data_IF_219911191218
#
_entry.id   IF_219911191218
#
_cell.length_a   1.000
_cell.length_b   1.000
_cell.length_c   1.000
_cell.angle_alpha   90.00
_cell.angle_beta   90.00
_cell.angle_gamma   90.00
#
_symmetry.space_group_name_H-M   'P 1'
#
loop_
_entity.id
_entity.type
_entity.pdbx_description
1 polymer ?
#
# COMPACT_ATOMS: atom_id res chain seq x y z
N UNK A 1 -34.40 27.22 4.58
CA UNK A 1 -34.74 25.60 4.23
C UNK A 1 -33.21 25.64 3.41
N UNK A 2 -32.82 25.36 3.89
CA UNK A 2 -30.68 24.67 3.69
C UNK A 2 -31.18 23.29 2.76
N UNK A 3 -30.89 23.19 1.42
CA UNK A 3 -30.21 22.69 1.09
C UNK A 3 -29.76 21.23 1.37
N UNK A 4 -30.84 20.00 1.19
CA UNK A 4 -30.48 19.02 1.72
C UNK A 4 -29.23 18.05 0.91
N UNK A 5 -28.56 18.51 0.15
CA UNK A 5 -28.00 17.29 -0.92
C UNK A 5 -26.11 18.45 -1.25
N UNK A 6 -24.95 17.76 -0.70
CA UNK A 6 -24.57 16.49 -1.03
C UNK A 6 -23.59 15.52 0.33
N UNK A 7 -24.89 14.91 0.51
CA UNK A 7 -24.34 13.53 1.31
C UNK A 7 -24.55 12.31 0.57
N UNK A 8 -24.64 12.61 -1.07
CA UNK A 8 -24.59 11.57 -2.13
C UNK A 8 -22.98 11.03 -2.50
N UNK A 9 -22.30 10.58 -2.53
CA UNK A 9 -21.46 9.56 -2.95
C UNK A 9 -19.99 10.79 -2.61
N UNK A 10 -20.15 10.25 -1.70
CA UNK A 10 -18.41 10.05 -1.05
C UNK A 10 -18.02 8.52 -1.61
N UNK A 11 -17.75 8.58 -3.02
CA UNK A 11 -17.39 6.77 -3.57
C UNK A 11 -16.13 6.44 -2.93
N UNK A 12 -16.92 5.20 -2.39
CA UNK A 12 -15.63 4.18 -2.03
C UNK A 12 -14.78 3.96 -2.99
N UNK A 13 -13.95 4.96 -2.47
CA UNK A 13 -13.00 4.56 -3.90
C UNK A 13 -12.20 2.78 -3.59
N UNK A 14 -12.01 2.73 -2.38
CA UNK A 14 -11.88 1.00 -1.72
C UNK A 14 -12.24 -0.11 -2.73
N UNK A 15 -13.38 0.19 -3.22
CA UNK A 15 -14.41 -0.39 -3.76
C UNK A 15 -14.48 -0.30 -5.18
N UNK A 16 -13.92 0.11 -5.89
CA UNK A 16 -13.40 0.21 -7.29
C UNK A 16 -12.45 -0.44 -7.37
N UNK A 17 -12.10 -1.05 -8.39
CA UNK A 17 -11.00 -2.02 -9.27
C UNK A 17 -10.54 -1.43 -10.83
N UNK A 18 -9.66 -0.70 -10.91
CA UNK A 18 -8.71 -1.02 -12.54
C UNK A 18 -7.16 -1.53 -12.44
N UNK A 19 -6.64 -2.46 -12.95
CA UNK A 19 -5.49 -1.56 -13.32
C UNK A 19 -4.62 -0.73 -13.23
N UNK A 20 -3.49 -1.08 -12.80
CA UNK A 20 -2.82 -0.20 -12.84
C UNK A 20 -2.13 0.23 -14.29
N UNK A 21 -1.14 1.70 -14.29
CA UNK A 21 -0.20 1.54 -15.40
C UNK A 21 0.84 0.58 -15.67
N UNK A 22 1.37 0.18 -16.73
CA UNK A 22 2.57 -0.69 -16.64
C UNK A 22 3.58 0.12 -16.51
N UNK A 23 3.79 0.85 -16.05
CA UNK A 23 4.89 2.12 -15.41
C UNK A 23 5.04 1.85 -14.01
N UNK A 24 3.41 1.56 -13.57
CA UNK A 24 3.55 1.31 -11.95
C UNK A 24 4.00 -0.27 -11.32
N UNK A 25 4.05 -1.56 -12.28
CA UNK A 25 4.28 -2.92 -12.10
C UNK A 25 5.83 -2.73 -12.87
N UNK A 26 6.48 -2.38 -13.47
CA UNK A 26 7.73 -2.16 -13.92
C UNK A 26 8.67 -1.82 -12.71
N UNK A 27 8.32 -0.46 -12.31
CA UNK A 27 8.93 0.24 -10.91
C UNK A 27 8.91 -1.17 -10.14
N UNK A 28 8.33 -1.42 -10.25
CA UNK A 28 8.27 -2.70 -8.77
C UNK A 28 9.38 -3.98 -9.11
N UNK A 29 8.88 -4.51 -10.23
CA UNK A 29 9.46 -5.85 -10.90
C UNK A 29 11.39 -5.34 -10.65
N UNK A 30 11.81 -3.98 -11.62
CA UNK A 30 13.05 -3.51 -11.98
C UNK A 30 13.95 -3.81 -10.32
N UNK A 31 13.13 -3.74 -9.08
CA UNK A 31 13.70 -3.67 -7.66
C UNK A 31 13.37 -4.93 -7.19
N UNK A 32 12.95 -5.96 -7.31
CA UNK A 32 12.68 -7.00 -6.44
C UNK A 32 14.09 -7.97 -6.53
N UNK A 33 13.73 -8.72 -5.74
CA UNK A 33 15.00 -9.44 -5.45
C UNK A 33 14.87 -11.39 -5.75
N UNK A 34 15.41 -12.23 -6.04
CA UNK A 34 14.89 -13.17 -6.59
C UNK A 34 15.00 -14.33 -5.21
N UNK A 35 13.92 -14.80 -4.88
CA UNK A 35 13.64 -15.29 -4.26
C UNK A 35 13.01 -14.73 -2.47
N UNK A 36 13.11 -13.37 -2.59
CA UNK A 36 12.41 -12.67 -1.94
C UNK A 36 10.40 -12.68 -1.78
N UNK A 37 10.10 -12.90 -0.15
CA UNK A 37 8.77 -13.56 -0.02
C UNK A 37 7.89 -11.65 0.23
N UNK A 38 6.85 -11.96 -0.45
CA UNK A 38 6.30 -10.67 -0.58
C UNK A 38 4.82 -10.92 -0.55
N UNK A 39 4.56 -9.99 0.12
CA UNK A 39 3.10 -9.89 0.43
C UNK A 39 2.42 -8.81 -0.29
N UNK A 40 1.42 -9.07 -1.40
CA UNK A 40 0.84 -8.05 -2.00
C UNK A 40 -0.77 -7.86 -2.02
N UNK A 41 -1.07 -6.50 -1.41
CA UNK A 41 -2.53 -6.31 -0.61
C UNK A 41 -3.06 -5.55 -1.13
N UNK A 42 -4.25 -6.06 -1.38
CA UNK A 42 -5.05 -5.64 -2.65
C UNK A 42 -5.03 -6.21 -3.89
N UNK A 43 -4.22 -7.26 -4.43
CA UNK A 43 -4.00 -7.91 -5.57
C UNK A 43 -4.47 -8.19 -6.43
N UNK A 44 -6.05 -7.62 -6.13
CA UNK A 44 -6.67 -7.78 -7.70
C UNK A 44 -6.93 -9.03 -8.74
N UNK A 45 -6.52 -8.54 -10.05
CA UNK A 45 -7.38 -9.87 -10.41
C UNK A 45 -5.73 -10.99 -10.28
N UNK A 46 -4.63 -10.67 -9.68
CA UNK A 46 -3.29 -11.98 -9.53
C UNK A 46 -2.37 -11.49 -10.38
N UNK A 47 -2.64 -10.46 -11.58
CA UNK A 47 -1.90 -9.65 -12.21
C UNK A 47 -0.44 -9.81 -11.86
N UNK A 48 0.07 -8.53 -10.93
CA UNK A 48 1.27 -8.15 -10.52
C UNK A 48 1.72 -9.27 -9.75
N UNK A 49 1.37 -10.23 -8.53
CA UNK A 49 1.57 -11.14 -8.28
C UNK A 49 2.31 -12.14 -9.09
N UNK A 50 1.29 -12.44 -10.45
CA UNK A 50 1.96 -13.34 -10.97
C UNK A 50 3.57 -13.34 -12.08
N UNK A 51 3.51 -11.72 -12.26
CA UNK A 51 4.66 -11.24 -12.68
C UNK A 51 5.76 -11.10 -11.42
N UNK A 52 5.25 -11.02 -10.56
CA UNK A 52 6.49 -11.03 -9.65
C UNK A 52 7.25 -12.45 -9.29
N UNK A 53 6.14 -13.51 -9.37
CA UNK A 53 6.71 -15.28 -9.15
C UNK A 53 7.27 -15.25 -10.82
N UNK A 54 7.41 -15.01 -11.54
CA UNK A 54 8.08 -14.94 -13.08
C UNK A 54 9.60 -14.23 -12.87
N UNK A 55 9.60 -13.35 -11.73
CA UNK A 55 10.67 -12.65 -11.74
C UNK A 55 11.69 -13.59 -10.75
N UNK A 56 10.84 -14.52 -10.12
CA UNK A 56 11.30 -15.62 -9.09
C UNK A 56 11.47 -15.04 -7.98
N UNK A 57 10.19 -14.29 -7.49
CA UNK A 57 9.62 -14.24 -5.74
C UNK A 57 8.57 -15.09 -5.56
N UNK A 58 8.62 -15.35 -3.91
CA UNK A 58 7.67 -15.89 -3.47
C UNK A 58 6.65 -14.73 -2.77
N UNK A 59 5.28 -15.18 -3.80
CA UNK A 59 4.72 -14.16 -3.27
C UNK A 59 3.43 -14.58 -2.58
N UNK A 60 2.86 -13.56 -1.45
CA UNK A 60 1.24 -13.88 -0.65
C UNK A 60 -0.13 -12.84 -1.38
N UNK A 61 -0.85 -12.96 -2.14
CA UNK A 61 -1.82 -12.36 -2.27
C UNK A 61 -2.60 -12.47 -1.98
N UNK A 62 -3.08 -11.27 -1.29
CA UNK A 62 -4.31 -11.30 -0.35
C UNK A 62 -5.50 -10.14 -1.39
N UNK A 63 -6.45 -10.61 -1.79
CA UNK A 63 -7.74 -9.58 -1.77
C UNK A 63 -9.09 -10.13 -1.77
N UNK A 64 -9.90 -8.97 -1.18
CA UNK A 64 -11.00 -8.99 -0.51
C UNK A 64 -12.11 -9.09 -1.18
N UNK A 65 -11.94 -8.68 -2.66
CA UNK A 65 -12.79 -8.66 -3.75
C UNK A 65 -13.20 -10.11 -4.28
N UNK A 66 -13.96 -11.18 -4.13
CA UNK A 66 -14.33 -12.04 -4.57
C UNK A 66 -14.34 -12.34 -5.88
N UNK A 67 -15.07 -11.37 -6.69
CA UNK A 67 -15.02 -10.81 -8.56
C UNK A 67 -14.38 -10.68 -8.87
N UNK A 68 -13.10 -9.93 -8.13
CA UNK A 68 -11.84 -9.18 -9.18
C UNK A 68 -11.00 -11.05 -9.03
N UNK A 69 -10.78 -10.98 -7.82
CA UNK A 69 -9.97 -12.24 -7.33
C UNK A 69 -10.15 -13.78 -8.38
N UNK A 70 -11.71 -13.83 -8.64
CA UNK A 70 -12.10 -14.60 -9.25
C UNK A 70 -11.58 -14.89 -11.23
N UNK A 71 -11.85 -13.25 -11.08
CA UNK A 71 -11.24 -13.42 -13.18
C UNK A 71 -9.83 -13.43 -13.12
N UNK A 72 -8.60 -13.38 -12.61
CA UNK A 72 -7.35 -13.69 -12.35
C UNK A 72 -7.49 -15.40 -12.22
N UNK A 73 -7.90 -15.86 -11.69
CA UNK A 73 -8.39 -17.82 -11.60
C UNK A 73 -8.58 -17.98 -12.73
N UNK A 74 -9.74 -17.70 -13.37
CA UNK A 74 -10.37 -17.90 -14.35
C UNK A 74 -9.54 -17.36 -15.38
N UNK A 75 -8.89 -16.71 -15.78
CA UNK A 75 -7.76 -16.45 -16.71
C UNK A 75 -6.66 -17.23 -16.51
N UNK A 76 -6.39 -17.96 -15.34
CA UNK A 76 -5.27 -18.80 -15.26
C UNK A 76 -5.61 -20.36 -15.38
N UNK A 77 -7.14 -20.29 -16.00
CA UNK A 77 -7.68 -21.80 -15.81
C UNK A 77 -8.55 -22.54 -15.11
N UNK A 78 -8.12 -21.79 -13.81
CA UNK A 78 -8.88 -22.25 -12.58
C UNK A 78 -10.66 -21.92 -12.18
N UNK A 79 -11.55 -22.89 -11.55
CA UNK A 79 -12.30 -22.80 -10.59
C UNK A 79 -12.12 -21.79 -10.13
N UNK A 80 -12.79 -20.32 -9.74
CA UNK A 80 -13.23 -19.76 -8.57
C UNK A 80 -13.57 -20.62 -6.97
N UNK A 81 -14.57 -21.94 -7.51
CA UNK A 81 -14.76 -22.39 -6.70
C UNK A 81 -13.93 -23.26 -5.50
N UNK A 82 -12.51 -22.90 -6.05
CA UNK A 82 -11.27 -23.24 -5.11
C UNK A 82 -11.60 -22.49 -3.71
N UNK A 83 -11.91 -21.21 -4.01
CA UNK A 83 -11.46 -19.93 -3.12
C UNK A 83 -12.30 -20.44 -1.94
N UNK A 84 -11.65 -20.60 -0.73
CA UNK A 84 -12.02 -20.37 0.94
C UNK A 84 -11.84 -18.92 1.24
N UNK A 85 -12.95 -18.45 2.21
CA UNK A 85 -12.00 -17.41 3.09
C UNK A 85 -11.34 -18.01 4.05
N UNK A 86 -10.61 -16.94 3.85
CA UNK A 86 -8.72 -17.16 4.76
C UNK A 86 -8.15 -18.02 4.68
N UNK A 87 -8.60 -19.07 3.91
CA UNK A 87 -7.58 -20.26 3.25
C UNK A 87 -6.92 -20.02 1.96
N UNK A 88 -5.22 -20.14 2.62
CA UNK A 88 -4.13 -19.83 1.58
C UNK A 88 -4.38 -21.19 0.56
N UNK A 89 -4.34 -20.70 -1.12
CA UNK A 89 -4.16 -21.43 -1.95
C UNK A 89 -3.16 -21.96 -2.85
N UNK A 90 -2.01 -22.53 -2.59
CA UNK A 90 -0.72 -22.54 -3.13
C UNK A 90 -1.24 -22.84 -4.93
N UNK A 91 -0.33 -22.09 -5.65
CA UNK A 91 -0.30 -21.78 -7.03
C UNK A 91 0.82 -22.14 -7.52
N UNK A 92 1.55 -22.44 -8.57
CA UNK A 92 2.97 -21.95 -8.78
C UNK A 92 3.96 -22.52 -8.12
N UNK A 93 3.63 -24.23 -7.81
CA UNK A 93 4.38 -24.65 -7.16
C UNK A 93 4.85 -24.61 -5.34
N UNK A 94 3.90 -23.69 -4.93
CA UNK A 94 3.85 -22.87 -3.79
C UNK A 94 4.84 -21.57 -3.85
N UNK A 95 4.98 -21.18 -5.00
CA UNK A 95 5.72 -19.78 -5.02
C UNK A 95 4.19 -18.63 -4.89
N UNK A 96 3.23 -18.91 -5.17
CA UNK A 96 2.36 -17.97 -5.18
C UNK A 96 1.45 -18.19 -4.05
N UNK A 97 0.75 -17.90 -3.68
CA UNK A 97 0.20 -18.50 -2.05
C UNK A 97 -1.31 -17.26 -2.72
N UNK A 98 -2.24 -17.50 -3.27
CA UNK A 98 -3.34 -16.77 -3.40
C UNK A 98 -4.69 -16.76 -2.20
N UNK A 99 -4.93 -15.92 -1.09
CA UNK A 99 -5.95 -15.96 -0.36
C UNK A 99 -6.96 -14.64 -0.36
N UNK A 100 -7.73 -15.46 -0.18
CA UNK A 100 -9.13 -14.29 -0.20
C UNK A 100 -9.78 -14.20 0.89
N UNK A 101 -9.27 -12.78 1.36
CA UNK A 101 -9.28 -12.27 2.47
C UNK A 101 -9.20 -10.81 2.67
N UNK A 102 -10.07 -10.35 4.09
CA UNK A 102 -9.60 -9.04 4.34
C UNK A 102 -8.66 -8.82 5.19
N UNK A 103 -7.63 -7.94 4.21
CA UNK A 103 -6.22 -7.54 4.03
C UNK A 103 -6.11 -6.52 5.88
N UNK A 104 -7.27 -6.25 6.27
CA UNK A 104 -7.33 -5.91 7.56
C UNK A 104 -7.32 -6.49 8.87
N UNK A 105 -8.00 -7.65 8.78
CA UNK A 105 -8.28 -8.49 9.96
C UNK A 105 -7.51 -9.60 9.51
N UNK A 106 -6.80 -10.14 8.48
CA UNK A 106 -6.28 -11.51 7.88
C UNK A 106 -4.66 -11.37 8.86
N UNK A 107 -3.84 -12.05 9.73
CA UNK A 107 -3.01 -12.13 10.18
C UNK A 107 -2.08 -12.22 9.25
N UNK A 108 -0.76 -10.77 8.82
CA UNK A 108 0.41 -11.40 8.34
C UNK A 108 1.47 -12.29 8.85
N UNK A 109 2.01 -12.90 7.28
CA UNK A 109 2.47 -13.98 7.97
C UNK A 109 3.96 -13.09 7.87
N UNK A 110 5.35 -13.27 8.67
CA UNK A 110 6.54 -13.01 8.14
C UNK A 110 6.85 -13.24 6.57
N UNK A 111 7.44 -11.41 6.32
CA UNK A 111 7.23 -11.31 4.11
C UNK A 111 9.02 -9.98 4.48
N UNK A 112 9.63 -10.69 3.39
CA UNK A 112 10.45 -9.58 3.40
C UNK A 112 10.25 -7.71 2.97
N UNK A 113 9.14 -8.04 1.86
CA UNK A 113 8.73 -6.93 1.69
C UNK A 113 7.10 -6.68 1.11
N UNK A 114 6.42 -6.00 1.49
CA UNK A 114 5.06 -5.69 1.11
C UNK A 114 4.92 -4.97 -0.59
N UNK A 115 3.97 -5.12 -0.68
CA UNK A 115 2.84 -4.11 -2.15
C UNK A 115 1.74 -3.58 -1.80
N UNK A 116 2.01 -2.17 -1.22
CA UNK A 116 0.20 -1.69 -1.21
C UNK A 116 -0.10 -0.68 -2.79
N UNK A 117 -0.88 -1.64 -3.74
CA UNK A 117 -1.30 -0.46 -5.18
C UNK A 117 -2.51 0.21 -4.16
N UNK A 118 -2.73 1.01 -4.04
CA UNK A 118 -4.21 1.10 -3.13
C UNK A 118 -4.12 2.99 -3.27
N UNK A 119 -4.25 3.82 -4.10
CA UNK A 119 -4.14 5.36 -4.27
C UNK A 119 -5.03 6.31 -3.16
N UNK A 120 -5.69 5.35 -2.82
CA UNK A 120 -6.91 6.01 -1.63
C UNK A 120 -7.16 5.54 -0.71
N UNK A 121 -5.96 4.59 0.01
CA UNK A 121 -6.29 3.87 0.82
C UNK A 121 -6.27 4.72 2.21
N UNK A 122 -7.87 4.35 3.02
CA UNK A 122 -7.76 4.71 4.12
C UNK A 122 -7.20 3.95 5.15
N UNK A 123 -6.86 2.43 5.04
CA UNK A 123 -6.38 1.86 6.11
C UNK A 123 -4.63 1.82 6.06
N UNK A 124 -4.40 2.73 5.72
CA UNK A 124 -2.69 2.91 4.93
C UNK A 124 -2.06 2.99 6.32
N UNK A 125 -2.58 3.59 7.72
CA UNK A 125 -1.77 3.73 8.73
C UNK A 125 -1.48 2.26 9.42
N UNK A 126 -3.08 1.67 9.61
CA UNK A 126 -3.23 0.23 10.15
C UNK A 126 -2.46 -0.66 8.96
N UNK A 127 -1.84 -1.17 7.69
CA UNK A 127 -0.99 -1.57 7.34
C UNK A 127 0.26 -1.46 7.42
N UNK A 128 0.83 -0.68 7.75
CA UNK A 128 1.72 -0.15 8.06
C UNK A 128 2.52 -0.90 9.64
N UNK A 129 1.34 -0.20 10.57
CA UNK A 129 1.66 -1.69 11.91
C UNK A 129 1.76 -2.48 11.36
N UNK A 130 0.36 -3.23 10.69
CA UNK A 130 0.92 -5.00 10.66
C UNK A 130 2.17 -5.23 9.67
N UNK A 131 2.58 -4.56 9.19
CA UNK A 131 3.93 -4.90 8.26
C UNK A 131 5.12 -4.53 9.08
N UNK A 132 4.84 -3.81 10.03
CA UNK A 132 6.13 -3.26 11.26
C UNK A 132 6.07 -4.76 11.86
N UNK A 133 5.11 -4.71 12.90
CA UNK A 133 5.06 -6.35 13.75
C UNK A 133 5.18 -7.55 13.14
N UNK A 134 4.81 -7.62 11.97
CA UNK A 134 5.63 -9.11 11.23
C UNK A 134 7.19 -9.03 11.03
N UNK A 135 7.57 -7.85 11.28
CA UNK A 135 9.29 -7.53 11.16
C UNK A 135 9.64 -7.40 9.30
N UNK A 136 8.50 -6.48 8.42
CA UNK A 136 8.57 -6.29 7.16
C UNK A 136 9.08 -5.11 7.22
N UNK A 137 10.40 -5.07 6.20
CA UNK A 137 10.96 -3.51 6.32
C UNK A 137 10.73 -3.01 5.07
N UNK A 138 10.49 -3.48 3.80
CA UNK A 138 10.54 -2.80 2.51
C UNK A 138 8.69 -2.88 2.30
N UNK A 139 8.26 -1.35 1.88
CA UNK A 139 6.60 -1.17 1.22
C UNK A 139 7.03 -0.73 -0.52
N UNK A 140 6.55 -1.44 -1.10
CA UNK A 140 6.33 -0.65 -2.53
C UNK A 140 4.87 -0.02 -2.38
N UNK A 141 4.45 1.13 -2.59
CA UNK A 141 3.26 1.70 -2.43
C UNK A 141 3.23 3.12 -3.54
N UNK A 142 1.71 3.22 -3.62
CA UNK A 142 1.63 4.52 -4.49
C UNK A 142 0.05 5.41 -3.51
N UNK A 143 0.29 4.78 -2.46
CA UNK A 143 -1.27 5.30 -1.44
C UNK A 143 -0.82 6.81 -0.70
N UNK A 144 0.25 7.36 -0.23
CA UNK A 144 0.49 8.49 0.08
C UNK A 144 0.73 9.51 -0.99
N UNK A 145 1.31 9.20 -1.98
CA UNK A 145 1.33 10.48 -3.03
C UNK A 145 0.28 10.49 -3.86
N UNK A 146 -0.65 9.13 -4.18
CA UNK A 146 -1.43 8.95 -5.33
C UNK A 146 -1.31 8.99 -6.68
N UNK A 147 0.27 8.94 -7.35
CA UNK A 147 0.55 8.88 -8.10
C UNK A 147 2.39 8.46 -7.76
N UNK A 148 3.00 7.50 -9.22
CA UNK A 148 3.82 7.10 -9.09
C UNK A 148 3.88 5.62 -8.37
N UNK A 149 5.25 4.99 -8.53
CA UNK A 149 5.38 4.02 -6.93
C UNK A 149 6.44 4.87 -6.58
N UNK A 150 6.65 4.53 -4.87
CA UNK A 150 7.73 5.21 -4.20
C UNK A 150 7.89 3.62 -3.44
N UNK A 151 9.03 3.55 -2.81
CA UNK A 151 9.75 2.76 -2.00
C UNK A 151 10.24 3.03 -0.50
N UNK A 152 9.62 2.31 0.21
CA UNK A 152 9.60 2.83 1.41
C UNK A 152 9.93 1.58 2.33
N UNK A 153 11.18 2.40 3.73
CA UNK A 153 12.33 1.41 4.25
C UNK A 153 11.13 1.76 5.93
N UNK A 154 10.47 0.54 6.26
CA UNK A 154 9.34 0.78 7.21
C UNK A 154 10.05 0.80 8.40
N UNK A 155 11.56 0.89 8.61
CA UNK A 155 12.44 1.11 9.92
C UNK A 155 11.71 2.31 10.67
N UNK A 156 12.30 2.13 12.28
CA UNK A 156 11.90 3.72 12.53
C UNK A 156 12.32 5.12 11.28
N UNK A 157 11.45 6.18 11.85
CA UNK A 157 11.58 7.58 10.94
C UNK A 157 11.10 8.29 12.43
N UNK A 158 11.83 9.50 11.55
CA UNK A 158 12.25 10.54 12.33
C UNK A 158 10.39 11.38 12.90
N UNK A 159 10.56 12.18 13.74
CA UNK A 159 9.79 12.95 14.47
C UNK A 159 9.61 14.49 13.44
N UNK A 160 8.18 14.66 13.21
CA UNK A 160 7.98 15.78 12.16
C UNK A 160 8.82 16.96 12.94
N UNK A 161 8.70 17.75 13.84
CA UNK A 161 9.55 18.83 14.35
C UNK A 161 11.09 18.21 14.86
N UNK A 162 11.36 17.12 14.22
CA UNK A 162 13.14 16.99 14.37
C UNK A 162 13.85 17.22 12.64
N UNK A 163 12.91 17.38 11.73
CA UNK A 163 13.23 17.91 9.84
C UNK A 163 13.14 18.84 9.78
N UNK A 164 14.48 19.44 8.57
CA UNK A 164 14.61 20.54 8.00
C UNK A 164 13.25 21.22 7.04
N UNK A 165 13.18 21.93 6.72
CA UNK A 165 12.02 22.64 5.54
C UNK A 165 12.28 21.85 4.81
N UNK A 166 11.27 21.32 4.05
CA UNK A 166 10.95 20.34 3.09
C UNK A 166 9.62 19.65 2.50
N UNK A 167 9.80 18.74 1.54
CA UNK A 167 8.71 17.45 1.79
C UNK A 167 9.05 16.43 2.98
N UNK A 168 8.01 16.18 3.50
CA UNK A 168 7.54 14.89 4.24
C UNK A 168 6.63 13.52 3.97
N UNK A 169 7.06 12.34 4.34
CA UNK A 169 5.86 11.37 3.86
C UNK A 169 5.74 11.00 5.46
N UNK A 170 4.38 10.90 5.60
CA UNK A 170 4.52 10.25 7.32
C UNK A 170 3.81 8.62 7.14
N UNK A 171 4.11 8.01 8.19
CA UNK A 171 3.45 7.05 8.56
C UNK A 171 2.32 6.71 8.21
N UNK A 172 1.64 7.74 8.88
CA UNK A 172 -0.24 7.50 8.87
C UNK A 172 -0.58 7.95 7.29
N UNK A 173 0.41 8.35 6.09
CA UNK A 173 0.21 8.14 4.89
C UNK A 173 -0.08 9.61 4.51
N UNK A 174 -0.27 10.71 5.42
CA UNK A 174 -0.35 12.35 4.77
C UNK A 174 1.24 12.74 4.33
N UNK A 175 1.22 12.96 3.52
CA UNK A 175 1.99 13.91 2.71
C UNK A 175 2.25 15.46 2.86
N UNK A 176 3.32 16.19 3.04
CA UNK A 176 3.31 17.63 2.66
C UNK A 176 4.68 18.41 2.77
N UNK A 177 4.16 19.52 2.99
CA UNK A 177 5.64 20.73 3.13
C UNK A 177 5.76 21.08 4.43
N UNK A 178 7.23 20.97 5.27
CA UNK A 178 7.25 21.77 6.53
C UNK A 178 7.97 23.02 5.83
N UNK A 179 7.45 23.72 6.12
CA UNK A 179 7.46 25.29 5.89
C UNK A 179 8.70 25.82 6.83
N UNK A 180 9.81 26.86 6.51
CA UNK A 180 10.50 27.56 7.07
C UNK A 180 11.05 28.97 6.42
N UNK A 181 12.36 29.27 6.54
CA UNK A 181 12.64 30.53 5.87
C UNK A 181 13.22 30.20 4.85
N UNK A 182 13.06 31.00 3.91
CA UNK A 182 12.99 30.62 2.29
C UNK A 182 14.50 30.68 1.65
N UNK A 183 15.48 30.80 2.78
CA UNK A 183 17.07 30.57 2.26
C UNK A 183 17.40 28.92 2.93
N UNK A 184 16.67 28.51 3.78
CA UNK A 184 16.84 27.24 4.05
C UNK A 184 16.15 26.25 2.41
N UNK A 185 15.18 26.66 1.87
CA UNK A 185 14.91 25.71 0.61
C UNK A 185 15.80 26.03 -0.43
N UNK A 186 16.79 24.65 -0.94
CA UNK A 186 17.34 24.81 -1.73
C UNK A 186 16.84 23.77 -2.71
N UNK A 187 17.71 23.59 -4.06
CA UNK A 187 17.27 22.32 -4.94
C UNK A 187 17.00 21.06 -4.19
N UNK A 188 18.25 21.05 -3.20
CA UNK A 188 18.46 19.31 -2.78
C UNK A 188 17.38 19.58 -1.60
N UNK A 189 16.86 20.31 -0.57
CA UNK A 189 15.52 20.17 0.06
C UNK A 189 14.16 20.17 -0.80
N UNK A 190 14.08 20.58 -1.93
CA UNK A 190 13.15 20.44 -2.59
C UNK A 190 13.30 18.56 -3.20
N UNK A 191 14.07 18.11 -3.51
CA UNK A 191 14.21 16.81 -4.24
C UNK A 191 14.06 15.82 -2.54
N UNK A 192 14.32 16.23 -2.14
CA UNK A 192 14.61 15.70 -0.40
C UNK A 192 13.18 15.22 -0.32
N UNK A 193 12.83 14.02 0.51
CA UNK A 193 10.99 13.40 1.32
C UNK A 193 12.05 13.09 2.56
N UNK A 194 11.60 13.84 3.56
CA UNK A 194 11.82 13.16 5.07
C UNK A 194 10.77 12.12 5.07
N UNK A 195 10.62 10.89 5.46
CA UNK A 195 10.16 10.06 6.09
C UNK A 195 10.62 10.25 7.48
N UNK A 196 8.90 10.21 8.01
CA UNK A 196 8.63 10.89 9.46
C UNK A 196 7.46 9.90 9.95
N UNK A 197 7.54 9.88 11.22
CA UNK A 197 6.47 8.54 12.36
C UNK A 197 4.77 9.43 12.51
N UNK A 198 5.45 11.08 12.96
CA UNK A 198 4.64 11.49 13.68
C UNK A 198 4.23 12.76 13.31
N UNK A 199 3.40 13.25 12.15
CA UNK A 199 3.01 14.41 11.47
C UNK A 199 2.18 15.17 12.04
N UNK A 200 1.88 16.52 11.67
CA UNK A 200 0.52 17.19 12.70
C UNK A 200 -1.14 16.73 11.98
N UNK A 201 -0.97 15.78 11.20
CA UNK A 201 -2.35 14.60 10.70
C UNK A 201 -2.50 13.30 11.46
N UNK A 202 -1.49 13.35 12.13
CA UNK A 202 -1.30 11.95 13.29
C UNK A 202 -2.18 12.42 14.52
N UNK A 203 -1.94 13.78 14.48
CA UNK A 203 -2.76 13.81 15.99
C UNK A 203 -3.99 14.09 15.54
N UNK A 204 -5.33 13.61 16.59
CA UNK A 204 -7.06 14.26 16.61
C UNK A 204 -6.95 15.47 16.38
N UNK A 205 -7.58 15.75 15.38
CA UNK A 205 -8.33 17.61 15.39
C UNK A 205 -8.49 17.60 16.73
N UNK A 206 -7.86 18.28 17.58
CA UNK A 206 -8.49 18.76 18.83
C UNK A 206 -9.55 20.14 18.31
N UNK A 207 -10.72 19.76 18.44
CA UNK A 207 -12.05 20.70 18.17
C UNK A 207 -11.79 21.36 19.67
N UNK A 208 -11.11 22.67 19.74
CA UNK A 208 -11.68 23.55 20.47
C UNK A 208 -12.11 24.34 19.97
N UNK A 209 -13.32 24.43 20.79
CA UNK A 209 -14.35 25.58 21.11
C UNK A 209 -15.85 25.15 20.21
N UNK A 210 -16.70 24.66 20.73
CA UNK A 210 -18.02 24.67 21.09
C UNK A 210 -18.43 25.58 21.98
#
# INVERSE_FOLDING_TARGET
MADPLPRLIALDWETLWAPYEEEAYRRILERLRPGECILEIGAGDLRLALRMVEAGARVIAVERQWAVLARGLQALGLSPGILRWERPIPLREGRLLVVWADARTWPFPPVDTAVLLMRHCASFPLYIRKLRAVGCRRLFTNARWRIGVEEIDLGPARSFEEIPPGWYACRCGAVGFREGPPEAIDAAALERVWEVETCPACQPLTVEGA
#
